data_IF_238837392409
#
_entry.id   IF_238837392409
#
_cell.length_a   1.000
_cell.length_b   1.000
_cell.length_c   1.000
_cell.angle_alpha   90.00
_cell.angle_beta   90.00
_cell.angle_gamma   90.00
#
_symmetry.space_group_name_H-M   'P 1'
#
loop_
_entity.id
_entity.type
_entity.pdbx_description
1 polymer ?
#
# COMPACT_ATOMS: atom_id res chain seq x y z
N UNK A 1 -3.20 -70.01 0.44
CA UNK A 1 -2.29 -68.60 0.44
C UNK A 1 -3.09 -67.89 -0.83
N UNK A 2 -3.72 -66.97 -1.13
CA UNK A 2 -4.30 -66.33 -2.09
C UNK A 2 -3.29 -65.04 -2.59
N UNK A 3 -2.84 -65.60 -3.63
CA UNK A 3 -2.17 -63.87 -4.38
C UNK A 3 -2.68 -63.49 -4.72
N UNK A 4 -2.65 -62.09 -3.70
CA UNK A 4 -3.70 -60.95 -4.44
C UNK A 4 -2.56 -60.36 -5.62
N UNK A 5 -3.00 -60.52 -6.99
CA UNK A 5 -2.93 -60.34 -7.85
C UNK A 5 -2.74 -58.71 -8.61
N UNK A 6 -2.61 -57.94 -7.22
CA UNK A 6 -3.05 -56.36 -8.29
C UNK A 6 -1.15 -56.74 -8.22
N UNK A 7 -1.25 -55.83 -9.63
CA UNK A 7 -0.07 -55.52 -10.07
C UNK A 7 0.42 -54.41 -9.95
N UNK A 8 1.10 -54.05 -9.10
CA UNK A 8 2.34 -52.78 -8.68
C UNK A 8 2.89 -52.13 -9.85
N UNK A 9 2.07 -51.13 -10.03
CA UNK A 9 2.41 -49.76 -11.09
C UNK A 9 3.29 -48.95 -10.39
N UNK A 10 4.58 -49.61 -10.67
CA UNK A 10 5.98 -48.65 -10.71
C UNK A 10 5.78 -47.78 -11.84
N UNK A 11 5.97 -46.54 -10.86
CA UNK A 11 6.49 -45.30 -11.39
C UNK A 11 7.55 -44.88 -12.09
N UNK A 12 8.16 -44.19 -13.04
CA UNK A 12 9.66 -43.94 -13.39
C UNK A 12 9.78 -42.43 -12.67
N UNK A 13 10.88 -42.04 -12.00
CA UNK A 13 11.00 -41.19 -10.74
C UNK A 13 10.85 -39.69 -12.23
N UNK A 14 11.23 -39.50 -13.63
CA UNK A 14 10.85 -38.50 -14.35
C UNK A 14 9.57 -38.40 -14.73
N UNK A 15 8.29 -39.36 -15.01
CA UNK A 15 6.92 -39.35 -14.28
C UNK A 15 6.80 -38.84 -12.98
N UNK A 16 7.07 -39.65 -11.88
CA UNK A 16 6.52 -39.00 -11.09
C UNK A 16 6.23 -37.27 -10.65
N UNK A 17 7.78 -36.70 -10.92
CA UNK A 17 8.27 -35.13 -11.21
C UNK A 17 6.96 -34.64 -11.96
N UNK A 18 7.07 -34.82 -13.08
CA UNK A 18 5.97 -34.41 -14.78
C UNK A 18 4.42 -34.40 -13.81
N UNK A 19 3.82 -35.44 -13.24
CA UNK A 19 2.64 -35.27 -12.19
C UNK A 19 2.75 -34.56 -11.22
N UNK A 20 3.57 -34.57 -10.46
CA UNK A 20 3.34 -33.33 -9.37
C UNK A 20 3.61 -32.02 -9.90
N UNK A 21 4.53 -31.62 -10.93
CA UNK A 21 4.36 -30.17 -11.71
C UNK A 21 3.02 -30.36 -12.38
N UNK A 22 1.69 -30.81 -12.41
CA UNK A 22 0.70 -30.48 -12.38
C UNK A 22 -0.07 -29.86 -11.30
N UNK A 23 0.60 -29.81 -10.21
CA UNK A 23 0.16 -29.37 -8.77
C UNK A 23 0.42 -27.83 -9.13
N UNK A 24 -0.48 -26.99 -9.32
CA UNK A 24 -0.14 -25.73 -9.75
C UNK A 24 -1.34 -24.53 -8.72
N UNK A 25 -0.67 -23.51 -8.62
CA UNK A 25 -1.89 -22.40 -7.34
C UNK A 25 -1.96 -21.80 -8.65
N UNK A 26 -3.15 -20.78 -9.09
CA UNK A 26 -3.58 -20.09 -10.23
C UNK A 26 -4.56 -18.91 -9.22
N UNK A 27 -4.53 -17.78 -9.75
CA UNK A 27 -5.01 -16.67 -9.11
C UNK A 27 -6.17 -16.60 -10.28
N UNK A 28 -7.29 -16.43 -8.82
CA UNK A 28 -8.71 -16.41 -8.97
C UNK A 28 -9.04 -14.54 -9.69
N UNK A 29 -10.38 -15.13 -9.52
CA UNK A 29 -10.87 -13.84 -9.66
C UNK A 29 -11.06 -12.36 -8.73
N UNK A 30 -11.32 -13.14 -7.56
CA UNK A 30 -11.25 -12.43 -5.86
C UNK A 30 -9.97 -12.47 -5.70
N UNK A 31 -8.65 -12.02 -6.82
CA UNK A 31 -6.73 -12.39 -6.56
C UNK A 31 -6.06 -12.65 -4.92
N UNK A 32 -6.49 -13.54 -5.05
CA UNK A 32 -6.53 -14.25 -4.06
C UNK A 32 -5.99 -16.11 -4.77
N UNK A 33 -4.81 -16.49 -4.94
CA UNK A 33 -4.50 -17.68 -5.08
C UNK A 33 -4.56 -19.12 -4.72
N UNK A 34 -4.92 -20.01 -5.11
CA UNK A 34 -5.57 -21.28 -4.91
C UNK A 34 -5.15 -22.53 -5.83
N UNK A 35 -5.54 -23.86 -5.39
CA UNK A 35 -5.09 -24.97 -6.05
C UNK A 35 -5.94 -24.83 -7.17
N UNK A 36 -5.15 -24.90 -8.55
CA UNK A 36 -6.23 -24.79 -10.61
C UNK A 36 -7.05 -25.90 -10.00
N UNK A 37 -6.60 -27.23 -9.45
CA UNK A 37 -7.36 -28.57 -9.42
C UNK A 37 -7.11 -29.30 -8.48
N UNK A 38 -8.07 -30.14 -7.98
CA UNK A 38 -8.02 -30.91 -7.01
C UNK A 38 -6.48 -32.19 -7.25
N UNK A 39 -6.20 -32.52 -6.27
CA UNK A 39 -5.11 -33.16 -5.74
C UNK A 39 -5.78 -34.91 -6.47
N UNK A 40 -4.96 -35.40 -7.54
CA UNK A 40 -5.51 -36.68 -8.40
C UNK A 40 -5.09 -37.99 -7.42
N UNK A 41 -6.00 -39.04 -7.38
CA UNK A 41 -5.15 -40.11 -6.84
C UNK A 41 -4.05 -40.47 -7.21
N UNK A 42 -3.58 -40.27 -8.43
CA UNK A 42 -1.81 -40.87 -9.09
C UNK A 42 -0.89 -39.53 -7.86
N UNK A 43 -1.13 -38.45 -8.09
CA UNK A 43 -0.56 -37.58 -7.03
C UNK A 43 -0.43 -37.76 -6.16
N UNK A 44 -1.70 -38.40 -4.90
CA UNK A 44 -1.99 -38.85 -3.60
C UNK A 44 -1.23 -39.53 -3.74
N UNK A 45 -0.82 -40.98 -4.43
CA UNK A 45 -0.11 -42.15 -4.13
C UNK A 45 1.74 -41.63 -4.37
N UNK A 46 2.02 -40.73 -5.37
CA UNK A 46 3.27 -39.97 -5.41
C UNK A 46 3.36 -39.29 -3.88
N UNK A 47 2.69 -38.69 -3.51
CA UNK A 47 2.96 -37.79 -1.76
C UNK A 47 3.01 -38.48 -0.99
N UNK A 48 2.06 -39.58 -0.48
CA UNK A 48 2.29 -40.78 0.21
C UNK A 48 3.48 -41.19 0.32
N UNK A 49 4.35 -41.23 -0.79
CA UNK A 49 6.02 -41.56 -0.65
C UNK A 49 6.50 -40.87 0.17
N UNK A 50 6.50 -39.82 0.40
CA UNK A 50 7.25 -38.49 0.76
C UNK A 50 6.46 -38.47 1.75
N UNK A 51 5.50 -38.88 2.66
CA UNK A 51 4.76 -39.02 3.83
C UNK A 51 4.23 -37.25 3.93
N UNK A 52 3.33 -37.19 2.83
CA UNK A 52 2.73 -35.97 2.26
C UNK A 52 1.02 -36.55 2.17
N UNK A 53 0.32 -35.82 2.47
CA UNK A 53 -0.89 -36.14 1.90
C UNK A 53 -1.72 -34.19 1.14
N UNK A 54 -2.94 -35.01 0.69
CA UNK A 54 -3.37 -33.22 0.19
C UNK A 54 -3.18 -32.39 0.61
N UNK A 55 -4.06 -32.63 1.98
CA UNK A 55 -4.44 -31.94 2.49
C UNK A 55 -3.09 -30.90 3.27
N UNK A 56 -1.46 -31.29 3.19
CA UNK A 56 -0.81 -30.73 3.48
C UNK A 56 -0.24 -29.90 2.13
N UNK A 57 -0.83 -29.96 1.36
CA UNK A 57 -0.98 -28.98 -0.26
C UNK A 57 -1.34 -27.94 -0.34
N UNK A 58 -3.12 -28.29 0.22
CA UNK A 58 -3.42 -27.42 0.51
C UNK A 58 -3.45 -26.39 1.37
N UNK A 59 -3.16 -26.43 3.19
CA UNK A 59 -2.50 -25.89 3.43
C UNK A 59 -1.50 -25.41 3.24
N UNK A 60 -0.70 -25.31 2.70
CA UNK A 60 1.04 -24.81 2.03
C UNK A 60 0.17 -23.58 0.99
N UNK A 61 -0.76 -24.44 -0.07
CA UNK A 61 -1.30 -23.37 -0.69
C UNK A 61 -1.78 -21.73 -0.21
N UNK A 62 -2.72 -21.98 1.17
CA UNK A 62 -3.17 -20.98 2.14
C UNK A 62 -2.22 -20.06 2.77
N UNK A 63 -1.28 -21.01 3.46
CA UNK A 63 -0.18 -20.11 3.83
C UNK A 63 0.37 -19.04 2.83
N UNK A 64 0.75 -19.95 1.36
CA UNK A 64 1.41 -19.07 0.35
C UNK A 64 0.63 -18.19 0.08
N UNK A 65 -0.63 -18.14 0.00
CA UNK A 65 -1.57 -16.43 -0.47
C UNK A 65 -1.63 -15.89 0.88
N UNK A 66 -1.70 -16.07 1.66
CA UNK A 66 -2.12 -15.24 2.80
C UNK A 66 -0.55 -14.29 2.79
N UNK A 67 0.28 -14.82 3.08
CA UNK A 67 2.24 -14.45 3.16
C UNK A 67 1.86 -13.42 2.34
N UNK A 68 1.44 -13.67 0.85
CA UNK A 68 1.67 -13.02 -0.26
C UNK A 68 0.80 -11.66 0.03
N UNK A 69 -0.39 -11.96 0.27
CA UNK A 69 -1.41 -10.57 0.65
C UNK A 69 -1.05 -9.71 1.75
N UNK A 70 -0.14 -9.91 2.76
CA UNK A 70 1.01 -9.58 3.98
C UNK A 70 1.77 -8.98 3.72
N UNK A 71 2.35 -9.11 2.51
CA UNK A 71 3.37 -8.62 2.12
C UNK A 71 3.12 -7.44 1.19
N UNK A 72 1.68 -7.55 0.68
CA UNK A 72 1.60 -6.63 -0.09
C UNK A 72 0.88 -5.35 0.31
N UNK A 73 -0.25 -5.53 1.74
CA UNK A 73 -0.20 -4.42 2.30
C UNK A 73 0.75 -4.06 3.33
N UNK A 74 1.74 -4.72 3.53
CA UNK A 74 3.19 -4.34 4.14
C UNK A 74 3.51 -2.82 3.43
N UNK A 75 3.48 -3.35 2.10
CA UNK A 75 4.31 -2.41 0.70
C UNK A 75 3.39 -1.71 0.68
N UNK A 76 1.70 -1.41 0.70
CA UNK A 76 0.89 -0.39 0.41
C UNK A 76 0.98 0.60 1.44
N UNK A 77 1.20 0.44 2.50
CA UNK A 77 1.26 0.56 4.20
C UNK A 77 2.45 1.60 4.13
N UNK A 78 3.33 0.98 3.62
CA UNK A 78 4.88 1.69 3.74
C UNK A 78 4.82 2.82 3.13
N UNK A 79 4.01 2.89 1.53
CA UNK A 79 3.72 4.38 0.45
C UNK A 79 3.21 5.08 1.12
N UNK A 80 1.86 4.72 1.61
CA UNK A 80 1.16 5.74 2.25
C UNK A 80 2.07 6.52 3.16
N UNK A 81 2.44 5.90 3.97
CA UNK A 81 3.33 6.45 5.08
C UNK A 81 4.14 7.12 4.63
N UNK A 82 4.92 6.97 3.26
CA UNK A 82 6.42 7.44 2.67
C UNK A 82 5.76 9.10 2.74
N UNK A 83 4.41 8.86 1.98
CA UNK A 83 3.53 10.10 0.59
C UNK A 83 3.35 10.83 2.13
N UNK A 84 2.51 10.47 3.73
CA UNK A 84 2.08 11.07 4.48
C UNK A 84 3.01 11.82 5.08
N UNK A 85 4.35 11.80 5.31
CA UNK A 85 5.54 12.18 5.77
C UNK A 85 5.71 13.68 4.99
N UNK A 86 5.97 12.87 3.63
CA UNK A 86 5.86 14.35 2.67
C UNK A 86 5.20 15.24 3.04
N UNK A 87 3.81 15.06 2.38
CA UNK A 87 2.26 15.93 2.50
C UNK A 87 3.02 16.70 4.11
N UNK A 88 3.18 15.74 5.30
CA UNK A 88 3.04 16.88 6.54
C UNK A 88 4.21 17.89 6.43
N UNK A 89 5.21 17.07 5.96
CA UNK A 89 6.50 18.46 5.65
C UNK A 89 6.02 19.22 4.63
N UNK A 90 5.46 19.03 3.45
CA UNK A 90 4.98 20.50 2.42
C UNK A 90 4.21 21.14 2.75
N UNK A 91 3.31 20.99 3.92
CA UNK A 91 2.60 21.18 4.60
C UNK A 91 2.86 22.34 5.77
N UNK A 92 3.55 22.14 6.53
CA UNK A 92 4.71 22.72 7.57
C UNK A 92 5.62 23.49 6.74
N UNK A 93 6.51 23.46 5.75
CA UNK A 93 7.13 24.63 4.88
C UNK A 93 6.06 25.47 4.36
N UNK A 94 4.60 25.17 3.89
CA UNK A 94 3.66 26.69 3.08
C UNK A 94 3.61 26.95 4.69
N UNK A 95 2.90 27.12 6.04
CA UNK A 95 2.52 27.32 7.32
C UNK A 95 3.85 28.71 7.33
N UNK A 96 5.34 27.94 7.31
CA UNK A 96 6.31 28.86 7.87
C UNK A 96 6.65 30.16 6.75
N UNK A 97 6.35 29.30 5.29
CA UNK A 97 6.28 30.48 3.90
C UNK A 97 5.39 31.85 4.07
N UNK A 98 4.03 31.13 4.55
CA UNK A 98 2.78 32.32 4.67
C UNK A 98 2.94 33.58 6.04
N UNK A 99 3.77 32.63 7.01
CA UNK A 99 4.24 33.49 8.64
C UNK A 99 5.31 34.38 7.80
N UNK A 100 6.27 33.95 6.79
CA UNK A 100 7.41 35.29 6.84
C UNK A 100 6.50 36.05 5.56
N UNK A 101 5.61 35.72 4.65
CA UNK A 101 5.21 36.78 3.95
C UNK A 101 4.38 37.89 5.11
N UNK A 102 3.76 37.18 6.07
CA UNK A 102 2.54 38.02 6.67
C UNK A 102 3.91 39.01 7.26
N UNK A 103 4.55 39.12 7.74
CA UNK A 103 5.67 39.55 8.32
C UNK A 103 6.61 40.65 7.28
N UNK A 104 6.51 40.06 6.62
CA UNK A 104 6.98 41.23 5.79
C UNK A 104 6.02 42.36 4.94
N UNK A 105 4.90 41.57 4.29
CA UNK A 105 3.52 42.84 4.37
C UNK A 105 3.35 43.39 5.66
N UNK A 106 3.74 43.17 6.84
CA UNK A 106 3.41 44.51 8.22
C UNK A 106 5.06 45.16 7.99
N UNK A 107 5.91 44.89 7.49
CA UNK A 107 6.83 45.74 7.71
C UNK A 107 6.91 46.55 6.54
N UNK A 108 6.49 46.23 5.37
CA UNK A 108 6.61 47.43 4.54
C UNK A 108 5.15 48.02 4.58
N UNK A 109 4.29 47.89 4.43
CA UNK A 109 3.10 48.61 5.50
C UNK A 109 3.92 49.75 6.57
N UNK A 110 4.51 49.48 7.75
CA UNK A 110 5.38 50.06 9.01
C UNK A 110 5.37 51.13 8.09
N UNK A 111 6.88 50.50 7.26
CA UNK A 111 7.71 51.49 6.03
C UNK A 111 7.22 52.66 5.65
N UNK A 112 5.83 52.36 4.84
CA UNK A 112 5.14 53.14 4.39
C UNK A 112 4.31 54.04 5.17
N UNK A 113 3.93 53.61 6.07
CA UNK A 113 3.63 54.34 7.20
C UNK A 113 4.40 55.62 7.76
N UNK A 114 5.98 55.38 7.87
CA UNK A 114 7.29 56.09 8.27
C UNK A 114 7.21 57.05 7.16
N UNK A 115 7.28 57.24 5.86
CA UNK A 115 7.42 58.08 4.65
C UNK A 115 6.39 58.22 4.12
N UNK A 116 5.23 58.23 5.00
CA UNK A 116 3.99 58.92 4.70
C UNK A 116 3.82 60.54 5.54
N UNK A 117 4.01 61.79 4.39
CA UNK A 117 3.74 62.77 5.27
C UNK A 117 2.25 62.93 5.89
N UNK A 118 1.84 61.94 5.79
CA UNK A 118 -0.46 61.84 6.45
C UNK A 118 0.12 61.77 8.06
N UNK A 119 -0.24 62.21 8.98
CA UNK A 119 -1.10 62.07 10.12
C UNK A 119 -1.22 60.93 10.82
N UNK A 120 -1.33 60.27 11.58
CA UNK A 120 -1.59 59.16 12.32
C UNK A 120 -3.24 59.42 12.61
N UNK A 121 -3.83 60.00 13.17
CA UNK A 121 -5.16 60.79 12.82
C UNK A 121 -6.14 60.46 11.44
N UNK A 122 -5.41 61.11 10.51
CA UNK A 122 -5.78 61.67 8.96
C UNK A 122 -5.90 59.46 8.50
N UNK A 123 -4.81 58.66 9.04
CA UNK A 123 -4.75 57.67 7.93
C UNK A 123 -5.56 56.59 8.82
N UNK A 124 -6.32 56.89 10.41
CA UNK A 124 -6.98 56.11 11.28
C UNK A 124 -8.53 56.33 10.67
N UNK A 125 -8.57 57.75 10.20
CA UNK A 125 -10.17 57.76 10.08
C UNK A 125 -10.17 57.30 8.32
N UNK A 126 -9.30 57.33 7.76
CA UNK A 126 -9.31 56.50 6.17
C UNK A 126 -9.96 55.14 6.17
N UNK A 127 -8.48 54.32 7.28
CA UNK A 127 -9.27 52.77 7.39
C UNK A 127 -10.61 52.61 8.18
N UNK A 128 -11.00 53.67 9.57
CA UNK A 128 -11.97 53.36 9.81
C UNK A 128 -13.57 53.39 8.38
N UNK A 129 -13.27 53.98 7.74
CA UNK A 129 -14.19 54.71 6.39
C UNK A 129 -14.87 55.71 7.09
N UNK A 130 -14.48 56.28 7.82
CA UNK A 130 -14.50 57.77 8.14
C UNK A 130 -14.28 58.94 7.63
N UNK A 131 -14.56 58.84 5.74
CA UNK A 131 -14.24 59.86 4.76
C UNK A 131 -15.57 61.17 5.28
N UNK A 132 -15.64 62.31 5.67
CA UNK A 132 -15.78 63.01 5.54
C UNK A 132 -15.35 63.51 3.81
N UNK A 133 -16.07 63.51 3.68
CA UNK A 133 -15.84 63.87 2.03
C UNK A 133 -16.57 65.76 2.25
N UNK A 134 -14.99 66.45 2.35
CA UNK A 134 -15.29 68.33 1.70
C UNK A 134 -14.54 68.70 0.93
N UNK A 135 -14.68 68.41 -0.25
CA UNK A 135 -14.46 69.33 -1.30
C UNK A 135 -13.35 69.11 -1.61
#
# INVERSE_FOLDING_TARGET
MRRNGKKQNFMTVPAAIRELEKIEIVRQTDKNYRLDHAVTATQKEILKAFNMTAANIKEQAIEINQELQSLKIKEQKQIVSNIKDKYDAAVSELEQLMKRRDELRNKELLDAFTSSDRSFDEIMTYLRGEISSEE
#
